data_IF_618602564006
#
_entry.id   IF_618602564006
#
_cell.length_a   1.000
_cell.length_b   1.000
_cell.length_c   1.000
_cell.angle_alpha   90.00
_cell.angle_beta   90.00
_cell.angle_gamma   90.00
#
_symmetry.space_group_name_H-M   'P 1'
#
loop_
_entity.id
_entity.type
_entity.pdbx_description
1 polymer ?
#
# COMPACT_ATOMS: atom_id res chain seq x y z
N UNK A 1 -20.23 -17.42 -49.13
CA UNK A 1 -19.87 -16.20 -49.81
C UNK A 1 -18.56 -16.20 -49.93
N UNK A 2 -17.86 -15.82 -51.03
CA UNK A 2 -16.32 -15.47 -51.47
C UNK A 2 -16.04 -14.37 -51.72
N UNK A 3 -14.80 -13.91 -51.09
CA UNK A 3 -14.43 -13.29 -51.38
C UNK A 3 -13.20 -13.10 -51.30
N UNK A 4 -11.90 -12.73 -52.42
CA UNK A 4 -10.30 -13.53 -53.22
C UNK A 4 -9.46 -13.24 -52.57
N UNK A 5 -8.00 -14.02 -52.25
CA UNK A 5 -6.71 -13.64 -52.70
C UNK A 5 -6.61 -11.82 -52.96
N UNK A 6 -5.16 -11.41 -52.42
CA UNK A 6 -3.83 -11.01 -53.20
C UNK A 6 -2.41 -11.15 -52.52
N UNK A 7 -1.46 -12.19 -53.11
CA UNK A 7 -0.15 -11.61 -52.41
C UNK A 7 0.48 -10.95 -53.12
N UNK A 8 1.24 -10.11 -52.48
CA UNK A 8 2.22 -9.58 -53.01
C UNK A 8 4.10 -9.89 -52.59
N UNK A 9 4.72 -10.55 -52.63
CA UNK A 9 5.93 -11.01 -52.38
C UNK A 9 6.49 -9.74 -53.17
N UNK A 10 7.40 -8.97 -52.64
CA UNK A 10 8.48 -8.24 -53.37
C UNK A 10 9.98 -8.49 -52.29
N UNK A 11 10.66 -9.24 -53.02
CA UNK A 11 12.07 -10.02 -52.88
C UNK A 11 13.04 -8.28 -53.53
N UNK A 12 13.58 -7.72 -52.93
CA UNK A 12 14.82 -6.92 -53.32
C UNK A 12 16.16 -6.63 -52.27
N UNK A 13 17.48 -7.75 -53.12
CA UNK A 13 18.56 -7.57 -52.50
C UNK A 13 19.70 -6.62 -53.52
N UNK A 14 20.74 -6.28 -53.02
CA UNK A 14 21.77 -6.01 -53.52
C UNK A 14 21.86 -4.32 -52.53
N UNK A 15 22.80 -3.93 -51.86
CA UNK A 15 24.64 -4.36 -52.54
C UNK A 15 25.43 -3.50 -51.75
N UNK A 16 26.65 -4.07 -50.86
CA UNK A 16 27.65 -3.64 -50.06
C UNK A 16 28.38 -2.37 -50.94
N UNK A 17 28.72 -1.26 -50.10
CA UNK A 17 29.06 -0.46 -50.70
C UNK A 17 30.05 0.30 -49.12
N UNK A 18 31.39 -0.26 -49.35
CA UNK A 18 32.34 0.56 -48.16
C UNK A 18 32.64 1.87 -48.35
N UNK A 19 32.23 2.66 -47.52
CA UNK A 19 32.45 4.30 -47.03
C UNK A 19 33.30 4.32 -46.13
N UNK A 20 34.74 4.57 -45.88
CA UNK A 20 35.71 4.92 -44.76
C UNK A 20 34.91 6.94 -45.01
N UNK A 21 34.61 7.01 -44.19
CA UNK A 21 34.26 8.81 -43.81
C UNK A 21 34.46 8.99 -42.46
N UNK A 22 35.89 9.36 -42.28
CA UNK A 22 36.68 9.77 -41.36
C UNK A 22 35.91 11.16 -40.61
N UNK A 23 34.82 11.03 -39.29
CA UNK A 23 34.95 12.24 -38.81
C UNK A 23 34.78 12.29 -37.29
N UNK A 24 36.12 12.77 -36.54
CA UNK A 24 35.97 12.46 -35.59
C UNK A 24 34.94 13.94 -34.91
N UNK A 25 34.67 13.72 -33.58
CA UNK A 25 34.08 14.47 -32.90
C UNK A 25 32.96 14.86 -33.05
N UNK A 26 31.61 14.93 -32.33
CA UNK A 26 31.75 15.30 -30.60
C UNK A 26 30.09 14.59 -30.43
N UNK A 27 30.38 13.19 -29.76
CA UNK A 27 29.72 12.47 -29.25
C UNK A 27 29.25 13.00 -27.65
N UNK A 28 28.71 14.42 -27.89
CA UNK A 28 28.00 15.41 -26.25
C UNK A 28 27.28 14.18 -25.62
N UNK A 29 28.01 13.48 -24.76
CA UNK A 29 27.36 13.29 -23.77
C UNK A 29 26.37 14.33 -22.73
N UNK A 30 25.01 14.01 -23.49
CA UNK A 30 24.20 14.84 -22.85
C UNK A 30 24.03 14.92 -21.36
N UNK A 31 24.35 15.74 -20.56
CA UNK A 31 24.57 15.65 -19.22
C UNK A 31 23.10 15.30 -19.05
N UNK A 32 23.49 14.54 -17.89
CA UNK A 32 21.96 13.94 -17.92
C UNK A 32 21.19 15.05 -17.01
N UNK A 33 20.21 15.19 -17.42
CA UNK A 33 19.23 16.35 -16.68
C UNK A 33 19.45 15.85 -14.61
N UNK A 34 19.55 17.20 -14.40
CA UNK A 34 19.41 17.15 -12.63
C UNK A 34 18.15 16.82 -12.65
N UNK A 35 17.90 15.58 -11.49
CA UNK A 35 16.62 15.41 -10.68
C UNK A 35 15.52 16.67 -10.69
N UNK A 36 14.45 16.35 -11.07
CA UNK A 36 13.23 17.46 -10.95
C UNK A 36 13.43 17.26 -9.33
N UNK A 37 12.85 19.00 -8.83
CA UNK A 37 12.99 19.14 -8.10
C UNK A 37 11.67 18.44 -6.75
N UNK A 38 12.20 17.90 -5.01
CA UNK A 38 11.17 17.48 -4.59
C UNK A 38 9.86 17.89 -4.65
N UNK A 39 8.34 16.84 -4.97
CA UNK A 39 7.36 17.26 -4.54
C UNK A 39 7.08 17.13 -2.92
N UNK A 40 6.20 17.78 -1.97
CA UNK A 40 5.67 17.56 -0.90
C UNK A 40 7.11 17.92 -0.09
N UNK A 41 6.82 17.54 1.25
CA UNK A 41 7.79 17.52 2.32
C UNK A 41 8.70 16.71 2.70
N UNK A 42 9.87 17.27 3.05
CA UNK A 42 10.84 15.97 3.30
C UNK A 42 9.92 15.34 4.66
N UNK A 43 10.34 13.98 4.80
CA UNK A 43 10.20 13.17 6.07
C UNK A 43 11.65 12.38 6.49
N UNK A 44 11.43 12.13 7.69
CA UNK A 44 12.77 11.59 8.59
C UNK A 44 11.96 10.67 9.52
N UNK A 45 13.24 9.77 9.92
CA UNK A 45 12.80 8.28 10.85
C UNK A 45 11.42 8.76 11.70
N UNK A 46 10.49 7.84 11.63
CA UNK A 46 9.37 7.91 12.49
C UNK A 46 9.91 8.23 14.13
N UNK A 47 9.79 9.04 14.86
CA UNK A 47 9.66 9.67 16.45
C UNK A 47 8.97 8.07 17.14
N UNK A 48 10.41 7.42 17.69
CA UNK A 48 9.90 6.48 18.84
C UNK A 48 8.65 7.16 19.54
N UNK A 49 7.56 5.93 19.28
CA UNK A 49 6.23 6.11 19.86
C UNK A 49 6.80 6.65 21.51
N UNK A 50 6.62 7.69 21.96
CA UNK A 50 6.95 8.03 23.52
C UNK A 50 5.77 8.95 24.06
N UNK A 51 4.67 8.23 23.51
CA UNK A 51 3.25 8.58 24.03
C UNK A 51 2.81 7.26 24.05
N UNK A 52 2.00 6.74 25.08
CA UNK A 52 0.84 5.67 25.52
C UNK A 52 0.52 5.38 24.65
N UNK A 53 0.57 3.96 24.21
CA UNK A 53 -0.10 3.76 22.63
C UNK A 53 -2.14 4.05 23.36
N UNK A 54 -2.59 4.13 22.16
CA UNK A 54 -3.60 3.96 22.75
C UNK A 54 -4.43 2.90 22.85
N UNK A 55 -4.81 2.90 24.01
CA UNK A 55 -4.45 1.39 24.79
C UNK A 55 -5.75 0.65 23.98
N UNK A 56 -5.23 -0.27 22.89
CA UNK A 56 -6.77 -0.99 22.33
C UNK A 56 -7.67 -1.52 23.37
N UNK A 57 -8.25 -1.33 23.58
CA UNK A 57 -9.45 -1.31 24.51
C UNK A 57 -9.36 -2.57 25.04
N UNK A 58 -9.16 -3.42 25.62
CA UNK A 58 -8.82 -4.37 26.94
C UNK A 58 -8.81 -5.33 25.94
N UNK A 59 -7.94 -6.57 25.64
CA UNK A 59 -7.88 -7.44 25.05
C UNK A 59 -8.99 -8.19 25.79
N UNK A 60 -9.77 -9.08 25.36
CA UNK A 60 -11.01 -9.99 26.11
C UNK A 60 -10.27 -10.80 26.62
N UNK A 61 -10.98 -11.09 27.73
CA UNK A 61 -10.74 -12.48 28.66
C UNK A 61 -11.07 -14.10 27.49
N UNK A 62 -10.03 -14.59 27.71
CA UNK A 62 -9.83 -16.27 27.19
C UNK A 62 -11.39 -16.59 27.31
N UNK A 63 -11.83 -16.61 28.18
CA UNK A 63 -13.27 -17.05 28.03
C UNK A 63 -14.64 -16.44 27.44
N UNK A 64 -14.10 -14.76 26.81
CA UNK A 64 -14.89 -14.13 25.81
C UNK A 64 -15.39 -14.96 24.95
N UNK A 65 -16.60 -14.78 24.53
CA UNK A 65 -17.66 -15.38 23.46
C UNK A 65 -17.19 -14.52 21.90
N UNK A 66 -17.23 -15.15 20.58
CA UNK A 66 -16.49 -15.37 19.94
C UNK A 66 -16.85 -13.97 19.20
N UNK A 67 -17.77 -13.11 19.33
CA UNK A 67 -18.27 -11.89 18.79
C UNK A 67 -17.16 -10.82 19.54
N UNK A 68 -16.76 -10.50 21.25
CA UNK A 68 -15.92 -10.08 21.19
C UNK A 68 -14.28 -10.81 21.15
N UNK A 69 -14.07 -11.78 20.83
CA UNK A 69 -12.72 -11.98 20.17
C UNK A 69 -12.57 -11.20 18.97
N UNK A 70 -14.05 -11.33 18.54
CA UNK A 70 -13.75 -11.03 16.69
C UNK A 70 -13.68 -9.11 16.67
N UNK A 71 -14.32 -8.66 17.70
CA UNK A 71 -14.45 -7.11 17.58
C UNK A 71 -12.78 -6.78 17.89
N UNK A 72 -12.39 -7.70 18.75
CA UNK A 72 -10.92 -6.89 19.30
C UNK A 72 -9.98 -7.22 18.16
N UNK A 73 -9.97 -8.48 17.34
CA UNK A 73 -8.88 -8.71 16.38
C UNK A 73 -9.51 -8.03 15.35
N UNK A 74 -10.47 -7.51 15.12
CA UNK A 74 -10.85 -6.38 13.66
C UNK A 74 -10.62 -4.75 14.14
N UNK A 75 -10.76 -4.58 15.35
CA UNK A 75 -9.64 -3.25 15.83
C UNK A 75 -7.90 -3.37 15.54
N UNK A 76 -7.89 -4.61 16.03
CA UNK A 76 -6.40 -5.06 15.23
C UNK A 76 -5.70 -4.68 13.89
N UNK A 77 -6.89 -5.54 13.34
CA UNK A 77 -6.49 -5.43 12.05
C UNK A 77 -6.98 -3.87 10.87
N UNK A 78 -7.61 -3.32 11.31
CA UNK A 78 -8.06 -1.60 11.27
C UNK A 78 -6.86 -1.03 11.59
N UNK A 79 -6.10 -1.02 13.07
CA UNK A 79 -4.96 -0.41 13.32
C UNK A 79 -3.42 -0.56 12.66
N UNK A 80 -3.45 -2.26 12.08
CA UNK A 80 -2.49 -1.99 10.94
C UNK A 80 -2.37 -1.85 9.77
N UNK A 81 -3.99 -1.68 9.54
CA UNK A 81 -4.13 -0.92 7.92
C UNK A 81 -4.14 0.40 7.95
N UNK A 82 -4.36 1.23 9.34
CA UNK A 82 -4.00 2.78 9.16
C UNK A 82 -2.40 2.69 9.43
N UNK A 83 -1.54 1.75 9.30
CA UNK A 83 -0.13 2.00 9.57
C UNK A 83 0.50 2.84 11.29
N UNK A 84 -0.94 3.10 12.04
CA UNK A 84 -0.44 3.51 13.03
C UNK A 84 -1.44 3.58 14.22
N UNK A 85 -0.96 3.29 15.26
CA UNK A 85 -2.16 3.57 16.56
C UNK A 85 -3.11 4.50 16.49
N UNK A 86 -4.01 4.28 16.96
CA UNK A 86 -5.30 5.06 17.44
C UNK A 86 -6.51 4.80 18.27
N UNK A 87 -7.08 6.06 18.43
CA UNK A 87 -8.39 5.04 19.47
C UNK A 87 -9.42 4.64 18.28
N UNK A 88 -9.72 2.87 18.94
CA UNK A 88 -10.75 2.24 18.28
C UNK A 88 -11.97 1.86 18.95
N UNK A 89 -13.09 1.57 18.65
CA UNK A 89 -14.50 0.71 18.89
C UNK A 89 -14.74 -0.03 17.79
N UNK A 90 -15.22 -1.08 18.35
CA UNK A 90 -16.01 -1.98 17.39
C UNK A 90 -17.74 -2.26 17.99
N UNK A 91 -18.37 -2.78 16.45
CA UNK A 91 -19.87 -3.23 17.36
C UNK A 91 -19.93 -3.99 15.93
N UNK A 92 -20.99 -5.30 15.86
CA UNK A 92 -21.47 -6.40 15.36
C UNK A 92 -22.93 -6.46 15.00
N UNK A 93 -23.24 -6.35 14.03
CA UNK A 93 -24.79 -6.57 13.49
C UNK A 93 -25.61 -7.85 14.42
N UNK A 94 -24.53 -8.60 15.31
CA UNK A 94 -25.03 -9.90 15.99
C UNK A 94 -24.35 -9.90 17.81
N UNK A 95 -25.07 -10.16 18.24
CA UNK A 95 -24.49 -9.83 19.46
C UNK A 95 -24.15 -11.69 19.96
N UNK A 96 -24.43 -12.46 19.26
CA UNK A 96 -23.90 -14.12 18.90
C UNK A 96 -23.79 -14.54 17.76
N UNK A 97 -22.75 -15.39 17.85
CA UNK A 97 -22.28 -15.58 16.24
C UNK A 97 -22.02 -17.73 16.32
N UNK A 98 -23.25 -18.23 15.44
CA UNK A 98 -22.55 -19.76 15.76
C UNK A 98 -21.43 -19.65 15.18
N UNK A 99 -20.97 -20.79 15.98
CA UNK A 99 -19.19 -21.21 16.00
C UNK A 99 -19.24 -22.66 14.61
N UNK A 100 -19.92 -22.32 13.29
CA UNK A 100 -19.81 -23.19 12.76
C UNK A 100 -19.73 -22.53 10.89
N UNK A 101 -19.07 -23.26 10.42
CA UNK A 101 -18.59 -22.53 9.31
C UNK A 101 -19.36 -22.00 8.32
N UNK A 102 -19.01 -20.82 7.46
CA UNK A 102 -20.36 -20.47 6.61
C UNK A 102 -20.93 -19.16 7.45
N UNK A 103 -20.79 -19.10 9.17
CA UNK A 103 -21.59 -18.66 9.89
C UNK A 103 -21.07 -17.40 9.40
N UNK A 104 -22.11 -15.70 9.15
CA UNK A 104 -21.82 -14.30 8.77
C UNK A 104 -22.43 -13.42 9.98
N UNK A 105 -21.47 -12.56 9.52
CA UNK A 105 -22.40 -11.11 10.88
C UNK A 105 -21.28 -9.95 10.27
N UNK A 106 -21.44 -8.84 10.39
CA UNK A 106 -20.94 -7.54 9.82
C UNK A 106 -20.34 -6.48 10.82
N UNK A 107 -19.20 -6.48 11.05
CA UNK A 107 -18.83 -5.80 11.93
C UNK A 107 -18.33 -4.08 11.45
N UNK A 108 -18.75 -2.90 11.89
CA UNK A 108 -18.34 -1.97 12.15
C UNK A 108 -16.75 -1.78 13.11
N UNK A 109 -15.82 -1.51 12.20
CA UNK A 109 -14.94 -0.62 13.88
C UNK A 109 -14.68 0.81 13.04
N UNK A 110 -14.30 1.26 14.51
CA UNK A 110 -14.71 2.79 14.30
C UNK A 110 -13.01 3.37 14.72
N UNK A 111 -12.35 4.27 14.22
CA UNK A 111 -10.70 4.71 13.86
C UNK A 111 -11.02 6.28 13.93
N UNK A 112 -10.55 6.43 15.12
CA UNK A 112 -10.52 8.27 15.35
C UNK A 112 -11.62 8.52 14.43
N UNK A 113 -12.64 8.11 14.66
CA UNK A 113 -14.06 8.79 13.52
C UNK A 113 -14.85 8.08 12.71
N UNK A 114 -13.54 7.23 11.78
CA UNK A 114 -13.17 6.53 11.07
C UNK A 114 -14.55 5.44 10.82
N UNK A 115 -15.62 5.35 10.14
CA UNK A 115 -15.97 4.05 10.43
C UNK A 115 -15.86 3.08 9.12
N UNK A 116 -15.68 1.77 9.50
CA UNK A 116 -14.92 0.73 8.63
C UNK A 116 -15.76 -0.39 8.22
N UNK A 117 -16.09 -0.85 7.42
CA UNK A 117 -17.34 -2.04 7.28
C UNK A 117 -16.57 -3.22 7.03
N UNK A 118 -16.52 -4.31 8.03
CA UNK A 118 -15.77 -5.39 7.95
C UNK A 118 -16.79 -6.84 8.06
N UNK A 119 -17.12 -7.27 6.77
CA UNK A 119 -18.10 -8.55 6.96
C UNK A 119 -17.01 -9.68 7.02
N UNK A 120 -17.79 -10.59 7.74
CA UNK A 120 -16.85 -11.55 8.25
C UNK A 120 -17.55 -12.89 7.94
N UNK A 121 -16.88 -13.75 7.32
CA UNK A 121 -17.47 -15.36 7.69
C UNK A 121 -16.43 -15.84 8.31
N UNK A 122 -17.09 -17.14 9.20
CA UNK A 122 -16.81 -18.53 9.89
C UNK A 122 -15.80 -19.26 8.52
N UNK A 123 -14.54 -19.75 8.54
CA UNK A 123 -14.19 -20.63 7.82
C UNK A 123 -14.03 -22.17 8.60
N UNK A 124 -13.97 -22.18 9.40
CA UNK A 124 -14.26 -23.26 10.66
C UNK A 124 -12.92 -23.12 11.54
N UNK A 125 -12.74 -24.01 12.50
CA UNK A 125 -11.74 -24.54 13.29
C UNK A 125 -10.46 -23.66 13.23
N UNK A 126 -9.88 -22.83 14.31
CA UNK A 126 -8.37 -22.45 13.89
C UNK A 126 -7.28 -23.20 13.76
N UNK A 127 -6.26 -23.29 13.28
CA UNK A 127 -5.10 -23.94 13.67
C UNK A 127 -4.15 -23.29 14.70
N UNK A 128 -3.79 -23.80 15.60
CA UNK A 128 -2.32 -22.51 16.70
C UNK A 128 -2.69 -21.85 17.59
N UNK A 129 -4.00 -22.28 18.34
CA UNK A 129 -4.73 -21.63 19.49
C UNK A 129 -5.84 -20.20 19.48
N UNK A 130 -6.19 -20.07 18.14
CA UNK A 130 -7.61 -19.07 18.15
C UNK A 130 -8.57 -20.54 18.40
N UNK A 131 -9.71 -19.88 18.16
CA UNK A 131 -11.00 -21.15 18.84
C UNK A 131 -11.55 -21.36 17.17
N UNK A 132 -11.74 -20.31 16.21
CA UNK A 132 -11.94 -20.50 15.02
C UNK A 132 -10.88 -19.75 13.88
N UNK A 133 -11.28 -20.07 12.76
CA UNK A 133 -10.80 -19.36 11.59
C UNK A 133 -11.87 -18.47 10.81
N UNK A 134 -11.69 -17.38 10.35
CA UNK A 134 -12.64 -16.74 9.76
C UNK A 134 -12.03 -15.44 8.40
N UNK A 135 -12.44 -15.33 7.54
CA UNK A 135 -12.30 -14.13 6.74
C UNK A 135 -13.28 -12.91 7.40
N UNK A 136 -12.32 -11.96 6.74
CA UNK A 136 -12.62 -10.78 7.05
C UNK A 136 -12.07 -9.76 6.02
N UNK A 137 -12.46 -9.33 5.05
CA UNK A 137 -11.95 -7.81 3.94
C UNK A 137 -12.82 -6.45 4.39
N UNK A 138 -11.83 -5.04 4.58
CA UNK A 138 -12.63 -4.27 4.96
C UNK A 138 -13.39 -3.36 3.48
N UNK A 139 -14.53 -2.65 3.79
CA UNK A 139 -15.15 -2.35 2.49
C UNK A 139 -14.35 -1.17 2.34
N UNK A 140 -13.34 -0.78 3.13
CA UNK A 140 -12.72 0.80 2.62
C UNK A 140 -11.51 0.45 3.41
N UNK A 141 -10.19 1.27 2.61
CA UNK A 141 -9.21 1.51 3.49
C UNK A 141 -9.66 2.85 4.61
N UNK A 142 -8.50 2.96 5.36
CA UNK A 142 -8.20 4.01 6.19
C UNK A 142 -6.53 4.17 5.72
N UNK A 143 -6.28 6.03 5.36
CA UNK A 143 -5.38 6.64 5.21
C UNK A 143 -4.99 7.49 6.34
N UNK A 144 -3.49 7.16 6.79
CA UNK A 144 -3.08 8.25 7.35
C UNK A 144 -1.74 8.81 7.07
N UNK A 145 -1.54 10.16 7.26
CA UNK A 145 -0.09 10.71 7.05
C UNK A 145 0.83 10.07 7.81
N UNK A 146 0.87 9.67 8.95
CA UNK A 146 1.82 8.81 10.08
C UNK A 146 2.13 7.32 10.18
N UNK A 147 1.09 6.68 9.43
CA UNK A 147 1.50 5.33 8.82
C UNK A 147 2.19 5.39 7.36
N UNK A 148 1.41 5.88 6.08
CA UNK A 148 2.35 5.87 5.15
C UNK A 148 3.13 6.79 5.36
N UNK A 149 4.00 7.64 6.05
CA UNK A 149 5.28 8.17 5.51
C UNK A 149 6.05 7.47 6.64
N UNK A 150 5.59 6.16 8.23
CA UNK A 150 6.46 5.59 8.43
C UNK A 150 6.40 4.20 7.10
N UNK A 151 5.69 3.92 6.96
CA UNK A 151 6.07 2.79 5.85
C UNK A 151 6.94 3.40 4.85
N UNK A 152 6.45 4.54 4.12
CA UNK A 152 7.27 4.92 3.30
C UNK A 152 8.98 5.00 3.14
N UNK A 153 8.89 5.46 4.73
CA UNK A 153 10.40 5.24 5.37
C UNK A 153 10.98 4.18 5.38
N UNK A 154 10.56 3.15 5.54
CA UNK A 154 10.84 1.66 6.53
C UNK A 154 11.03 1.13 5.45
N UNK A 155 10.63 1.14 4.24
CA UNK A 155 11.00 0.53 2.78
C UNK A 155 11.79 1.14 1.96
N UNK A 156 11.79 2.76 1.90
CA UNK A 156 13.14 2.69 1.21
C UNK A 156 14.33 4.22 1.96
N UNK A 157 14.63 3.93 3.04
CA UNK A 157 15.42 4.91 3.49
C UNK A 157 16.89 4.46 3.28
N UNK A 158 17.10 3.21 3.13
CA UNK A 158 18.15 2.56 2.75
C UNK A 158 18.06 2.82 1.26
N UNK A 159 17.09 3.28 0.32
CA UNK A 159 17.65 3.09 -0.88
C UNK A 159 17.72 4.20 -1.36
N UNK A 160 17.24 5.31 -0.94
CA UNK A 160 17.14 6.47 -0.97
C UNK A 160 17.74 7.89 0.28
N UNK A 161 17.98 9.09 -0.66
CA UNK A 161 18.83 9.88 0.60
C UNK A 161 17.85 10.84 0.73
N UNK A 162 16.96 11.63 -0.24
CA UNK A 162 15.77 12.48 -0.23
C UNK A 162 14.49 11.76 0.05
N UNK A 163 13.94 11.62 1.22
CA UNK A 163 12.25 11.24 1.13
C UNK A 163 11.45 12.24 1.66
N UNK A 164 10.44 12.54 0.62
CA UNK A 164 9.57 13.05 0.45
C UNK A 164 8.35 13.09 0.00
N UNK A 165 7.15 13.62 0.88
CA UNK A 165 5.92 12.62 0.65
C UNK A 165 4.26 14.10 0.63
N UNK A 166 3.59 14.21 -0.18
CA UNK A 166 3.06 14.99 -0.66
C UNK A 166 2.23 15.04 1.30
N UNK A 167 1.32 16.03 1.20
CA UNK A 167 0.89 16.83 2.33
C UNK A 167 -0.53 15.83 2.29
N UNK A 168 -0.46 14.56 3.70
CA UNK A 168 -1.71 13.58 3.82
C UNK A 168 -2.44 14.71 4.73
N UNK A 169 -4.07 14.00 4.23
CA UNK A 169 -4.32 14.33 5.78
C UNK A 169 -4.20 13.17 6.98
N UNK A 170 -4.57 13.76 8.00
CA UNK A 170 -4.24 13.09 9.58
C UNK A 170 -5.02 12.02 9.87
N UNK A 171 -6.35 11.62 8.88
CA UNK A 171 -6.75 10.28 9.17
C UNK A 171 -7.81 10.56 7.59
N UNK A 172 -7.78 9.64 6.66
CA UNK A 172 -8.77 9.90 5.64
C UNK A 172 -9.60 8.65 5.88
N UNK A 173 -10.60 8.15 4.77
CA UNK A 173 -11.19 7.24 4.15
C UNK A 173 -10.81 7.03 2.75
N UNK A 174 -10.77 6.12 2.49
CA UNK A 174 -10.15 5.94 0.80
C UNK A 174 -10.73 4.63 0.53
N UNK A 175 -10.93 4.60 -1.09
CA UNK A 175 -11.18 3.15 -1.70
C UNK A 175 -10.17 2.02 -0.98
N UNK A 176 -10.16 0.64 -1.29
CA UNK A 176 -9.50 -0.55 -0.63
C UNK A 176 -8.97 -0.13 -1.91
N UNK A 177 -7.21 -0.78 -1.79
CA UNK A 177 -6.94 -0.91 -3.17
C UNK A 177 -6.74 -0.43 -4.28
N UNK A 178 -6.95 0.67 -3.93
CA UNK A 178 -6.56 1.84 -5.01
C UNK A 178 -6.25 2.91 -5.09
N UNK A 179 -5.59 3.73 -6.22
CA UNK A 179 -4.90 4.77 -5.93
C UNK A 179 -5.42 6.16 -4.98
N UNK A 180 -4.54 6.37 -3.93
CA UNK A 180 -5.59 7.29 -3.42
C UNK A 180 -5.03 8.80 -3.77
N UNK A 181 -4.32 8.92 -4.71
CA UNK A 181 -3.63 10.63 -5.50
C UNK A 181 -2.37 11.00 -4.44
N UNK A 182 -2.24 10.46 -3.97
CA UNK A 182 -1.07 11.21 -3.06
C UNK A 182 0.41 9.84 -3.32
N UNK A 183 1.25 10.58 -3.68
CA UNK A 183 2.97 10.26 -4.07
C UNK A 183 3.89 10.50 -2.42
N UNK A 184 4.77 9.65 -2.75
CA UNK A 184 6.13 10.12 -1.96
C UNK A 184 6.92 9.59 -2.91
N UNK A 185 8.22 10.36 -2.76
CA UNK A 185 9.43 9.95 -3.45
C UNK A 185 10.49 10.02 -2.92
N UNK A 186 11.63 8.83 -3.61
CA UNK A 186 12.90 9.22 -2.95
C UNK A 186 13.94 9.74 -4.04
N UNK A 187 14.96 10.27 -3.55
CA UNK A 187 15.94 10.40 -4.60
C UNK A 187 17.20 9.42 -4.09
N UNK A 188 17.32 8.52 -5.67
CA UNK A 188 17.98 7.36 -5.34
C UNK A 188 19.47 7.23 -4.87
N UNK A 189 20.22 6.76 -4.75
CA UNK A 189 21.62 6.50 -4.48
C UNK A 189 22.47 6.28 -5.47
N UNK A 190 23.18 7.18 -5.79
CA UNK A 190 23.80 6.85 -7.28
C UNK A 190 25.02 5.63 -7.19
N UNK A 191 25.04 4.57 -7.50
CA UNK A 191 25.94 3.74 -7.98
C UNK A 191 26.71 3.90 -9.48
N UNK A 192 27.33 4.38 -9.65
CA UNK A 192 28.07 5.05 -10.61
C UNK A 192 27.18 5.85 -11.87
N UNK A 193 25.62 6.17 -11.31
CA UNK A 193 25.35 7.41 -12.82
C UNK A 193 24.24 8.66 -11.78
N UNK A 194 23.99 8.79 -12.45
CA UNK A 194 22.79 10.06 -12.03
C UNK A 194 22.11 9.88 -11.02
N UNK A 195 21.76 10.39 -10.13
CA UNK A 195 20.48 10.00 -9.10
C UNK A 195 18.92 9.77 -9.42
N UNK A 196 18.33 9.34 -9.34
CA UNK A 196 16.95 9.62 -9.88
C UNK A 196 15.99 9.64 -8.89
N UNK A 197 15.04 11.24 -9.44
CA UNK A 197 14.07 10.99 -8.79
C UNK A 197 12.80 9.87 -8.68
N UNK A 198 12.47 8.83 -7.55
CA UNK A 198 11.43 7.64 -7.80
C UNK A 198 10.01 8.26 -6.73
N UNK A 199 9.53 8.87 -8.01
CA UNK A 199 8.08 9.03 -7.06
C UNK A 199 7.04 7.58 -7.80
N UNK A 200 6.47 7.02 -6.01
CA UNK A 200 5.70 6.09 -5.65
C UNK A 200 4.52 6.51 -5.84
N UNK A 201 3.56 6.17 -6.25
CA UNK A 201 1.54 6.04 -5.66
C UNK A 201 1.45 5.88 -4.78
N UNK A 202 0.87 5.93 -3.83
CA UNK A 202 0.25 5.26 -2.48
C UNK A 202 -1.03 4.47 -2.59
N UNK A 203 -1.49 3.89 -2.17
CA UNK A 203 -1.94 2.44 -2.30
C UNK A 203 -2.96 2.35 -1.05
N UNK A 204 -3.80 2.16 -0.28
CA UNK A 204 -4.14 1.25 1.44
C UNK A 204 -4.68 -0.04 0.74
N UNK A 205 -4.38 -1.11 1.32
CA UNK A 205 -4.44 -2.25 1.76
C UNK A 205 -4.78 -3.19 3.07
N UNK A 206 -5.40 -4.08 3.14
CA UNK A 206 -6.03 -4.45 4.41
C UNK A 206 -5.04 -4.44 5.46
N UNK A 207 -3.62 -4.72 4.79
CA UNK A 207 -2.46 -4.58 5.87
C UNK A 207 -1.56 -3.83 6.35
N UNK A 208 -1.90 -2.51 5.59
CA UNK A 208 -1.37 -1.21 5.79
C UNK A 208 -1.58 -0.31 4.32
N UNK A 209 -0.74 0.45 4.22
CA UNK A 209 -0.35 1.74 3.02
C UNK A 209 0.76 0.44 2.19
N UNK A 210 1.00 0.62 1.19
CA UNK A 210 1.61 0.25 0.21
C UNK A 210 2.19 1.21 -0.98
N UNK A 211 3.60 1.36 -1.06
CA UNK A 211 3.80 2.19 -2.68
C UNK A 211 4.30 1.21 -3.69
N UNK A 212 3.81 1.93 -4.79
CA UNK A 212 4.67 1.76 -5.78
C UNK A 212 4.26 2.50 -6.60
N UNK A 213 5.02 2.37 -8.02
CA UNK A 213 5.78 2.99 -9.44
C UNK A 213 4.29 3.14 -10.20
#
# INVERSE_FOLDING_TARGET
MKFPYSYALVLAACALAAGCGGGSSSSGKEKPAAPGPPSGHPISAPAPSVTASPRIQPSPSDDAGLIEQLKYDLRLKTIKMAGTPGRTSAACDRAELPATKGATTTCTVTYEGIKVTWPVTITGPAMGGLTLAYEAEPSTGILTAKGAEADFWGNNHDSGTELHCDDMPAVKQVPLGQQTGYHCSYLSKSLGGEPLRVPLGLIVREDGPYFRA
#
